data_IF_694015397946
#
_entry.id   IF_694015397946
#
_cell.length_a   1.000
_cell.length_b   1.000
_cell.length_c   1.000
_cell.angle_alpha   90.00
_cell.angle_beta   90.00
_cell.angle_gamma   90.00
#
_symmetry.space_group_name_H-M   'P 1'
#
loop_
_entity.id
_entity.type
_entity.pdbx_description
1 polymer ?
#
# COMPACT_ATOMS: atom_id res chain seq x y z
N UNK A 1 -12.84 11.91 -8.49
CA UNK A 1 -12.87 10.76 -7.96
C UNK A 1 -11.59 9.84 -8.96
N UNK A 2 -10.51 9.08 -8.93
CA UNK A 2 -9.60 8.79 -9.34
C UNK A 2 -10.34 6.54 -9.45
N UNK A 3 -10.35 6.85 -8.41
CA UNK A 3 -11.11 4.69 -8.52
C UNK A 3 -12.09 4.89 -7.31
N UNK A 4 -12.63 3.77 -7.30
CA UNK A 4 -13.06 3.18 -6.34
C UNK A 4 -13.29 1.73 -6.39
N UNK A 5 -12.79 1.35 -5.06
CA UNK A 5 -13.12 -0.56 -4.74
C UNK A 5 -14.09 -1.30 -4.55
N UNK A 6 -13.99 -2.44 -4.69
CA UNK A 6 -15.53 -3.06 -3.99
C UNK A 6 -15.44 -3.07 -2.62
N UNK A 7 -14.82 -2.51 -1.81
CA UNK A 7 -15.51 -2.03 -0.37
C UNK A 7 -15.94 -0.83 -0.03
N UNK A 8 -15.98 -0.05 -1.13
CA UNK A 8 -16.67 1.33 -1.42
C UNK A 8 -15.79 2.81 -0.96
N UNK A 9 -14.66 1.98 -0.96
CA UNK A 9 -13.90 3.09 -0.76
C UNK A 9 -13.25 4.16 -1.83
N UNK A 10 -13.07 5.28 -1.95
CA UNK A 10 -12.63 5.69 -3.13
C UNK A 10 -11.76 6.81 -2.80
N UNK A 11 -10.57 6.81 -4.15
CA UNK A 11 -9.81 7.54 -4.13
C UNK A 11 -9.97 8.54 -4.49
N UNK A 12 -9.47 9.87 -4.30
CA UNK A 12 -10.06 11.06 -4.46
C UNK A 12 -9.15 11.85 -5.35
N UNK A 13 -7.73 11.97 -4.76
CA UNK A 13 -6.55 12.94 -5.08
C UNK A 13 -5.43 12.79 -4.81
N UNK A 14 -4.70 12.88 -5.51
CA UNK A 14 -3.17 12.96 -5.29
C UNK A 14 -2.37 14.16 -4.49
N UNK A 15 -1.86 14.06 -3.70
CA UNK A 15 -1.05 15.19 -2.55
C UNK A 15 0.20 15.36 -2.84
N UNK A 16 1.07 15.88 -3.60
CA UNK A 16 2.06 16.07 -3.79
C UNK A 16 2.73 17.35 -2.28
N UNK A 17 3.04 16.38 -1.56
CA UNK A 17 4.05 17.13 -0.99
C UNK A 17 5.09 16.61 -0.23
N UNK A 18 6.08 17.10 1.04
CA UNK A 18 6.80 16.60 1.45
C UNK A 18 7.32 15.77 2.76
N UNK A 19 7.54 14.65 3.11
CA UNK A 19 7.33 14.06 4.19
C UNK A 19 7.21 14.76 5.41
N UNK A 20 7.85 16.10 6.04
CA UNK A 20 7.65 17.11 6.98
C UNK A 20 6.52 17.54 7.02
N UNK A 21 5.78 17.48 5.91
CA UNK A 21 4.60 18.08 5.78
C UNK A 21 3.13 17.25 5.94
N UNK A 22 3.70 16.29 6.63
CA UNK A 22 2.43 15.17 6.48
C UNK A 22 1.59 15.80 8.12
N UNK A 23 2.36 16.11 9.07
CA UNK A 23 2.20 16.32 10.19
C UNK A 23 0.77 17.57 9.94
N UNK A 24 0.61 17.97 8.56
CA UNK A 24 -0.13 19.29 8.60
C UNK A 24 -1.32 19.06 8.41
N UNK A 25 -1.69 17.57 7.72
CA UNK A 25 -3.22 17.06 7.54
C UNK A 25 -3.48 16.23 8.58
N UNK A 26 -5.05 16.35 8.66
CA UNK A 26 -5.86 15.58 10.09
C UNK A 26 -6.17 14.47 9.03
N UNK A 27 -6.15 13.29 10.34
CA UNK A 27 -6.76 11.90 9.90
C UNK A 27 -5.45 11.24 8.70
N UNK A 28 -4.61 11.36 8.53
CA UNK A 28 -3.41 10.65 8.21
C UNK A 28 -3.43 9.07 8.41
N UNK A 29 -4.21 8.31 8.45
CA UNK A 29 -4.83 7.10 8.74
C UNK A 29 -4.06 5.76 8.52
N UNK A 30 -3.47 5.93 7.21
CA UNK A 30 -2.69 4.41 6.92
C UNK A 30 -1.41 5.41 6.03
N UNK A 31 -1.01 3.79 5.71
CA UNK A 31 0.53 3.83 4.66
C UNK A 31 0.66 2.95 3.85
N UNK A 32 1.13 3.62 2.93
CA UNK A 32 1.56 2.00 1.83
C UNK A 32 3.14 1.84 1.70
N UNK A 33 3.87 0.69 1.30
CA UNK A 33 4.72 -0.12 1.26
C UNK A 33 5.15 -0.29 0.31
N UNK A 34 4.80 0.36 -1.49
CA UNK A 34 5.02 -0.15 -2.62
C UNK A 34 6.67 -0.59 -2.80
N UNK A 35 7.27 -2.16 -2.75
CA UNK A 35 7.41 -2.85 -3.02
C UNK A 35 8.04 -2.97 -4.73
N UNK A 36 9.14 -2.70 -5.63
CA UNK A 36 9.41 -3.33 -6.72
C UNK A 36 10.68 -4.06 -6.99
N UNK A 37 10.79 -4.90 -7.54
CA UNK A 37 11.77 -5.80 -7.58
C UNK A 37 12.01 -6.04 -9.11
N UNK A 38 13.00 -5.76 -9.70
CA UNK A 38 13.20 -5.50 -11.04
C UNK A 38 11.95 -4.62 -11.79
N UNK A 39 11.27 -4.79 -12.57
CA UNK A 39 10.50 -4.74 -13.70
C UNK A 39 8.81 -5.00 -12.77
N UNK A 40 9.15 -5.40 -11.67
CA UNK A 40 7.52 -6.25 -10.62
C UNK A 40 7.22 -6.10 -9.62
N UNK A 41 5.91 -5.87 -9.06
CA UNK A 41 5.75 -5.21 -7.75
C UNK A 41 5.35 -6.19 -6.98
N UNK A 42 5.41 -6.40 -5.46
CA UNK A 42 5.24 -7.26 -4.40
C UNK A 42 4.13 -6.98 -4.21
N UNK A 43 2.92 -8.48 -4.37
CA UNK A 43 1.48 -7.94 -3.99
C UNK A 43 1.31 -9.34 -3.00
N UNK A 44 0.40 -8.71 -1.95
CA UNK A 44 -0.09 -10.15 -1.16
C UNK A 44 -1.65 -10.85 -1.62
N UNK A 45 -1.81 -11.82 -1.20
CA UNK A 45 -3.05 -12.53 -1.51
C UNK A 45 -3.72 -11.92 0.12
N UNK A 46 -4.91 -11.37 -0.36
CA UNK A 46 -5.51 -11.78 1.26
C UNK A 46 -6.56 -12.13 1.18
N UNK A 47 -6.63 -13.48 2.09
CA UNK A 47 -7.26 -14.57 1.92
C UNK A 47 -8.80 -14.17 2.74
N UNK A 48 -8.98 -13.32 3.69
CA UNK A 48 -10.03 -12.53 4.11
C UNK A 48 -10.72 -11.64 3.41
N UNK A 49 -10.30 -10.58 2.92
CA UNK A 49 -11.27 -9.98 1.40
C UNK A 49 -11.19 -10.70 0.19
N UNK A 50 -10.32 -12.10 0.44
CA UNK A 50 -10.50 -11.93 -1.51
C UNK A 50 -9.84 -11.44 -2.58
N UNK A 51 -8.61 -11.12 -2.15
CA UNK A 51 -8.48 -9.86 -3.19
C UNK A 51 -6.47 -10.18 -3.29
N UNK A 52 -6.10 -9.28 -4.29
CA UNK A 52 -4.80 -9.02 -4.35
C UNK A 52 -4.56 -7.62 -3.86
N UNK A 53 -3.55 -7.24 -2.77
CA UNK A 53 -3.38 -6.11 -2.61
C UNK A 53 -1.87 -5.79 -2.50
N UNK A 54 -1.17 -4.54 -2.77
CA UNK A 54 0.04 -3.83 -2.13
C UNK A 54 -0.12 -3.55 -1.26
N UNK A 55 1.17 -3.79 0.14
CA UNK A 55 1.47 -3.79 1.34
C UNK A 55 0.97 -2.43 1.74
N UNK A 56 -0.06 -2.62 2.98
CA UNK A 56 -0.84 -1.18 3.67
C UNK A 56 -1.22 -1.63 4.81
N UNK A 57 -1.07 -0.45 5.57
CA UNK A 57 -2.56 -0.85 6.60
C UNK A 57 -2.43 0.77 7.79
N UNK A 58 -2.84 0.58 8.69
CA UNK A 58 -3.32 1.55 9.51
C UNK A 58 -2.14 1.94 10.09
N UNK A 59 -1.80 3.58 10.57
CA UNK A 59 -0.83 4.20 11.24
C UNK A 59 -1.55 4.00 12.75
N UNK A 60 -0.61 3.12 13.95
CA UNK A 60 -0.88 2.98 15.20
C UNK A 60 -0.66 4.24 15.70
N UNK A 61 -0.88 4.27 17.20
CA UNK A 61 -0.94 5.17 18.11
C UNK A 61 0.50 5.81 18.37
N UNK A 62 1.27 6.75 18.19
CA UNK A 62 2.56 7.21 18.56
C UNK A 62 3.67 6.91 17.51
N UNK A 63 2.90 5.66 16.18
CA UNK A 63 3.64 5.49 15.05
C UNK A 63 3.73 6.77 14.11
N UNK A 64 5.10 6.65 13.62
CA UNK A 64 5.17 7.87 12.27
C UNK A 64 4.40 7.03 11.18
N UNK A 65 4.08 7.68 9.89
CA UNK A 65 3.93 6.96 8.66
C UNK A 65 4.72 5.97 8.38
N UNK A 66 6.28 6.53 8.40
CA UNK A 66 7.08 5.56 7.83
C UNK A 66 7.16 4.61 8.63
N UNK A 67 7.26 4.64 9.67
CA UNK A 67 7.13 3.53 10.51
C UNK A 67 6.02 2.53 10.65
N UNK A 68 4.87 2.95 10.48
CA UNK A 68 3.81 1.78 9.82
C UNK A 68 4.26 1.22 8.38
N UNK A 69 4.78 2.09 7.28
CA UNK A 69 4.81 1.29 6.35
C UNK A 69 5.72 0.06 6.90
N UNK A 70 6.56 0.41 7.76
CA UNK A 70 8.02 -0.32 7.22
C UNK A 70 7.47 -1.55 8.11
N UNK A 71 6.50 -1.40 8.96
CA UNK A 71 5.96 -2.81 10.10
C UNK A 71 5.06 -3.36 8.84
N UNK A 72 3.84 -2.46 8.14
CA UNK A 72 3.09 -3.22 7.42
C UNK A 72 3.46 -3.92 6.52
N UNK A 73 4.65 -3.30 5.62
CA UNK A 73 5.70 -4.41 4.31
C UNK A 73 6.09 -5.77 5.40
N UNK A 74 6.58 -5.48 6.49
CA UNK A 74 6.91 -6.84 7.17
C UNK A 74 6.05 -7.47 7.05
N UNK A 75 5.16 -7.31 7.64
CA UNK A 75 4.02 -8.06 8.42
C UNK A 75 2.76 -8.67 7.22
N UNK A 76 3.19 -7.90 6.27
CA UNK A 76 2.14 -8.70 4.89
C UNK A 76 2.94 -9.45 3.93
N UNK A 77 4.51 -9.25 4.04
CA UNK A 77 5.74 -9.41 3.20
C UNK A 77 6.38 -10.22 3.66
N UNK A 78 6.97 -9.89 4.81
CA UNK A 78 8.28 -10.65 5.41
C UNK A 78 8.94 -9.74 5.00
N UNK A 79 8.87 -8.62 4.02
CA UNK A 79 10.26 -8.15 3.31
C UNK A 79 10.79 -6.52 4.57
N UNK A 80 12.17 -6.65 5.03
CA UNK A 80 12.71 -5.91 5.82
C UNK A 80 13.86 -6.06 5.31
N UNK A 81 14.37 -4.48 5.79
CA UNK A 81 15.42 -3.76 5.63
C UNK A 81 15.67 -3.04 4.08
N UNK A 82 14.56 -2.69 4.13
CA UNK A 82 13.99 -2.02 2.71
C UNK A 82 14.51 -0.25 3.20
N UNK A 83 14.46 0.71 2.23
CA UNK A 83 15.13 2.04 2.37
C UNK A 83 13.55 2.69 1.77
N UNK A 84 12.65 3.02 2.29
CA UNK A 84 11.20 3.87 1.63
C UNK A 84 11.48 5.33 1.71
N UNK A 85 11.33 5.61 0.13
CA UNK A 85 11.20 7.29 -0.59
C UNK A 85 9.87 7.35 -0.21
N UNK A 86 9.23 8.65 0.32
CA UNK A 86 8.25 9.41 0.97
C UNK A 86 7.51 9.92 -0.69
N UNK A 87 6.13 9.54 -1.54
CA UNK A 87 5.75 10.16 -2.36
C UNK A 87 4.83 10.64 -2.31
N UNK A 88 4.46 11.13 -1.42
CA UNK A 88 2.89 12.17 -1.40
C UNK A 88 2.00 11.56 -0.78
N UNK A 89 0.90 12.24 -0.42
CA UNK A 89 -0.31 11.53 0.02
C UNK A 89 -1.63 11.64 -1.12
N UNK A 90 -2.31 10.45 -0.41
CA UNK A 90 -3.81 10.48 -1.18
C UNK A 90 -4.73 10.59 -0.65
N UNK A 91 -5.74 11.38 -0.50
CA UNK A 91 -7.07 11.76 0.05
C UNK A 91 -8.56 10.80 -0.40
N UNK A 92 -8.47 10.31 0.59
CA UNK A 92 -9.62 9.06 0.03
C UNK A 92 -10.77 9.12 1.37
N UNK A 93 -12.49 8.43 0.58
CA UNK A 93 -13.54 8.84 1.29
C UNK A 93 -13.45 7.73 1.85
N UNK A 94 -13.74 7.05 3.00
CA UNK A 94 -14.12 5.24 3.16
C UNK A 94 -15.58 5.11 2.86
N UNK A 95 -16.24 3.77 2.81
CA UNK A 95 -17.35 3.21 3.04
C UNK A 95 -18.66 4.23 3.80
N UNK A 96 -17.82 4.68 4.43
CA UNK A 96 -18.76 5.64 5.56
C UNK A 96 -19.22 6.80 5.50
N UNK A 97 -18.08 6.84 4.30
CA UNK A 97 -17.98 8.69 3.82
C UNK A 97 -16.73 9.74 4.80
N UNK A 98 -16.34 8.91 5.77
CA UNK A 98 -15.24 9.62 6.04
C UNK A 98 -14.20 9.74 4.85
N UNK A 99 -13.36 11.52 5.42
CA UNK A 99 -11.70 11.27 4.79
C UNK A 99 -11.03 11.12 5.46
N UNK A 100 -9.81 10.61 4.47
CA UNK A 100 -8.49 9.90 5.34
C UNK A 100 -7.42 10.27 4.67
N UNK A 101 -6.27 10.13 4.66
CA UNK A 101 -5.30 10.41 3.92
C UNK A 101 -4.36 9.50 4.41
N UNK A 102 -3.79 8.95 3.25
CA UNK A 102 -2.96 7.75 2.83
C UNK A 102 -1.54 8.00 2.65
N UNK A 103 -0.41 8.24 3.41
CA UNK A 103 1.02 8.19 3.23
C UNK A 103 1.66 6.66 2.35
N UNK A 104 2.03 7.42 1.17
CA UNK A 104 2.92 6.23 -0.26
C UNK A 104 4.13 6.44 0.14
N UNK A 105 4.88 5.25 0.69
CA UNK A 105 6.50 5.25 0.34
C UNK A 105 6.38 4.28 -0.78
N UNK A 106 7.80 4.45 -1.75
CA UNK A 106 8.71 3.08 -2.60
C UNK A 106 9.41 3.32 -1.96
N UNK A 107 9.71 1.42 -2.49
CA UNK A 107 11.28 0.88 -1.93
C UNK A 107 11.64 0.21 -3.63
N UNK A 108 12.55 0.04 -3.74
CA UNK A 108 13.32 -0.53 -4.71
C UNK A 108 14.50 -1.92 -4.23
N UNK A 109 13.90 -3.15 -4.24
CA UNK A 109 14.66 -4.41 -3.88
C UNK A 109 15.38 -5.01 -4.92
N UNK A 110 16.68 -5.71 -5.00
CA UNK A 110 16.86 -6.46 -6.52
C UNK A 110 16.67 -8.21 -5.85
N UNK A 111 16.01 -8.34 -4.76
CA UNK A 111 15.85 -9.85 -4.68
C UNK A 111 14.63 -10.10 -3.66
N UNK A 112 13.50 -10.91 -3.95
CA UNK A 112 12.40 -11.14 -3.17
C UNK A 112 12.46 -11.92 -2.28
N UNK A 113 12.83 -11.70 -0.70
CA UNK A 113 13.09 -12.40 0.66
C UNK A 113 11.90 -13.55 0.77
N UNK A 114 11.99 -14.25 1.12
CA UNK A 114 10.97 -15.49 1.75
C UNK A 114 9.74 -14.98 2.47
N UNK A 115 8.95 -15.64 2.21
CA UNK A 115 7.59 -15.42 2.86
C UNK A 115 7.14 -16.54 3.22
N UNK A 116 6.97 -16.78 4.89
CA UNK A 116 6.64 -17.32 5.75
C UNK A 116 5.00 -18.28 5.72
N UNK A 117 4.23 -18.47 5.12
CA UNK A 117 3.09 -18.21 5.64
C UNK A 117 2.61 -19.09 6.72
N UNK A 118 1.35 -18.85 7.88
CA UNK A 118 0.68 -19.36 8.51
C UNK A 118 -0.84 -19.04 8.39
N UNK A 119 -1.22 -20.53 8.75
CA UNK A 119 -2.53 -20.39 8.36
C UNK A 119 -3.55 -19.23 9.13
N UNK A 120 -3.42 -18.77 10.02
CA UNK A 120 -4.51 -17.52 10.60
C UNK A 120 -3.67 -16.04 10.32
N UNK A 121 -2.70 -15.78 8.87
CA UNK A 121 -2.58 -14.70 8.79
C UNK A 121 -3.56 -14.36 7.31
N UNK A 122 -3.55 -13.03 7.64
CA UNK A 122 -4.43 -12.42 6.78
C UNK A 122 -4.19 -12.36 5.24
N UNK A 123 -2.59 -12.17 5.39
CA UNK A 123 -1.90 -12.82 3.75
C UNK A 123 -1.31 -14.11 4.10
N UNK A 124 -2.71 -14.80 2.80
CA UNK A 124 -1.76 -16.14 2.24
C UNK A 124 -0.44 -16.66 1.72
N UNK A 125 -0.80 -15.64 0.67
CA UNK A 125 0.91 -15.73 -0.35
C UNK A 125 0.93 -14.08 -0.46
N UNK A 126 2.16 -14.15 -1.32
CA UNK A 126 3.07 -13.08 -2.26
C UNK A 126 3.43 -13.61 -3.49
N UNK A 127 3.31 -12.16 -4.03
CA UNK A 127 3.96 -12.81 -5.64
C UNK A 127 4.41 -11.49 -5.85
N UNK A 128 5.10 -11.54 -7.39
CA UNK A 128 5.73 -10.47 -7.75
C UNK A 128 3.98 -10.22 -9.38
N UNK A 129 3.77 -8.65 -9.85
CA UNK A 129 2.94 -8.81 -10.26
C UNK A 129 3.74 -7.65 -11.32
N UNK A 130 3.76 -7.49 -12.48
CA UNK A 130 3.65 -6.28 -13.86
C UNK A 130 2.68 -5.46 -14.23
N UNK A 131 1.44 -5.56 -12.95
CA UNK A 131 0.38 -4.43 -13.58
C UNK A 131 -0.64 -5.33 -14.68
N UNK A 132 0.06 -5.96 -15.21
CA UNK A 132 -0.80 -6.59 -16.78
C UNK A 132 -1.38 -8.13 -16.86
N UNK A 133 -0.48 -8.49 -15.89
CA UNK A 133 -1.05 -9.93 -16.04
C UNK A 133 -2.28 -9.93 -15.16
N UNK A 134 -3.07 -11.11 -15.49
CA UNK A 134 -4.20 -11.74 -15.11
C UNK A 134 -4.15 -12.51 -13.73
N UNK A 135 -4.06 -12.25 -12.49
CA UNK A 135 -3.87 -12.65 -11.14
C UNK A 135 -5.17 -13.15 -10.69
N UNK A 136 -6.44 -11.88 -10.84
CA UNK A 136 -7.56 -12.18 -9.91
C UNK A 136 -7.73 -10.96 -10.18
N UNK A 137 -8.35 -10.64 -9.08
CA UNK A 137 -9.02 -9.49 -8.86
C UNK A 137 -8.06 -8.73 -7.35
N UNK A 138 -7.44 -7.82 -7.93
CA UNK A 138 -6.52 -6.58 -7.59
C UNK A 138 -7.32 -5.30 -6.63
N UNK A 139 -7.23 -4.69 -5.96
CA UNK A 139 -7.48 -3.40 -5.38
C UNK A 139 -7.52 -2.13 -6.17
N UNK A 140 -8.65 -1.70 -7.15
CA UNK A 140 -8.85 -0.79 -7.90
C UNK A 140 -8.29 0.03 -7.02
N UNK A 141 -8.33 0.96 -6.01
CA UNK A 141 -7.87 2.00 -5.29
C UNK A 141 -6.03 1.43 -5.44
N UNK A 142 -5.61 0.70 -5.02
CA UNK A 142 -3.74 0.44 -5.00
C UNK A 142 -3.60 0.37 -6.28
N UNK A 143 -4.15 -0.34 -7.54
CA UNK A 143 -3.71 0.00 -8.80
C UNK A 143 -3.60 1.41 -9.43
N UNK A 144 -4.78 2.32 -8.71
CA UNK A 144 -4.20 3.51 -9.02
C UNK A 144 -3.48 4.30 -8.73
N UNK A 145 -2.95 4.04 -7.60
CA UNK A 145 -2.33 4.73 -6.56
C UNK A 145 -0.83 4.23 -7.18
N UNK A 146 -0.45 3.15 -7.48
CA UNK A 146 1.12 2.58 -8.13
C UNK A 146 0.73 3.05 -9.71
N UNK A 147 -0.20 3.47 -10.20
CA UNK A 147 0.14 3.32 -11.61
C UNK A 147 0.27 5.21 -11.29
N UNK A 148 -0.14 6.18 -10.90
CA UNK A 148 -0.01 7.76 -10.49
C UNK A 148 1.49 7.76 -10.01
N UNK A 149 1.80 7.07 -9.17
CA UNK A 149 3.24 7.24 -8.62
C UNK A 149 4.51 6.58 -8.89
N UNK A 150 4.42 5.29 -9.53
CA UNK A 150 5.22 4.33 -10.13
C UNK A 150 5.60 4.57 -11.81
N UNK A 151 4.48 4.21 -12.00
CA UNK A 151 4.07 4.19 -13.79
C UNK A 151 3.50 5.44 -14.49
N UNK A 152 3.11 6.53 -13.78
CA UNK A 152 3.29 7.80 -14.14
C UNK A 152 4.93 8.49 -14.25
#
# INVERSE_FOLDING_TARGET
MLAVNKSGWKLIEYIDIEEDEIEKYPNVTGAYAILKICDKYVVGYNGWREQWEFPAGGIEEGETAREAAIRELFEETHQKNVELKFKGLFKVEDAKGKIKYQAIFVCHQEELQPFIHNDNDEMNEIRLWDMYEDIGYVDECDVKIVQMVCEG
#
